data_IF_357196037226
#
_entry.id   IF_357196037226
#
_cell.length_a   1.000
_cell.length_b   1.000
_cell.length_c   1.000
_cell.angle_alpha   90.00
_cell.angle_beta   90.00
_cell.angle_gamma   90.00
#
_symmetry.space_group_name_H-M   'P 1'
#
loop_
_entity.id
_entity.type
_entity.pdbx_description
1 polymer ?
#
# COMPACT_ATOMS: atom_id res chain seq x y z
N UNK A 1 53.99 37.75 -48.28
CA UNK A 1 53.73 37.45 -47.01
C UNK A 1 52.20 36.88 -46.46
N UNK A 2 52.30 35.34 -46.42
CA UNK A 2 51.46 34.54 -46.19
C UNK A 2 51.46 33.97 -45.09
N UNK A 3 50.14 34.45 -43.94
CA UNK A 3 49.88 34.22 -42.42
C UNK A 3 49.02 32.83 -42.18
N UNK A 4 49.76 31.88 -41.64
CA UNK A 4 49.30 30.47 -41.16
C UNK A 4 48.10 30.77 -40.03
N UNK A 5 46.95 30.53 -40.26
CA UNK A 5 46.81 30.83 -38.63
C UNK A 5 45.93 28.90 -37.97
N UNK A 6 46.17 28.61 -37.48
CA UNK A 6 46.31 27.14 -36.78
C UNK A 6 45.59 27.68 -35.79
N UNK A 7 43.88 27.14 -35.90
CA UNK A 7 42.95 27.09 -34.98
C UNK A 7 43.18 25.94 -34.24
N UNK A 8 43.59 26.22 -32.84
CA UNK A 8 42.97 25.03 -31.51
C UNK A 8 42.05 24.86 -31.23
N UNK A 9 41.69 23.61 -31.58
CA UNK A 9 40.07 22.99 -31.53
C UNK A 9 40.39 22.30 -29.97
N UNK A 10 39.86 22.94 -28.93
CA UNK A 10 39.50 23.10 -27.85
C UNK A 10 38.34 21.42 -27.17
N UNK A 11 38.65 20.63 -27.38
CA UNK A 11 37.70 19.27 -26.85
C UNK A 11 36.98 19.40 -25.26
N UNK A 12 36.16 19.87 -25.27
CA UNK A 12 35.28 19.68 -24.46
C UNK A 12 34.94 18.34 -23.71
N UNK A 13 35.26 17.86 -22.80
CA UNK A 13 35.31 16.55 -22.56
C UNK A 13 34.50 17.33 -21.27
N UNK A 14 33.05 16.86 -21.98
CA UNK A 14 31.95 16.65 -20.82
C UNK A 14 32.17 15.68 -19.47
N UNK A 15 32.23 15.81 -18.64
CA UNK A 15 32.47 14.99 -17.67
C UNK A 15 31.06 14.65 -16.87
N UNK A 16 30.79 13.52 -17.50
CA UNK A 16 29.71 12.58 -17.38
C UNK A 16 29.89 12.21 -15.93
N UNK A 17 29.43 13.11 -14.59
CA UNK A 17 29.38 12.92 -13.56
C UNK A 17 28.51 11.70 -13.41
N UNK A 18 28.55 10.79 -12.45
CA UNK A 18 27.83 9.86 -11.90
C UNK A 18 26.67 9.35 -11.82
N UNK A 19 25.73 8.98 -12.69
CA UNK A 19 24.20 9.02 -13.04
C UNK A 19 24.24 8.11 -11.57
N UNK A 20 23.30 8.91 -10.92
CA UNK A 20 22.56 8.40 -9.67
C UNK A 20 21.99 7.66 -10.36
N UNK A 21 22.07 6.22 -9.72
CA UNK A 21 20.95 5.22 -10.29
C UNK A 21 19.88 5.21 -9.34
N UNK A 22 18.45 5.48 -9.93
CA UNK A 22 17.20 6.21 -9.49
C UNK A 22 17.18 3.98 -8.64
N UNK A 23 16.87 4.51 -7.18
CA UNK A 23 16.33 3.65 -6.70
C UNK A 23 15.18 2.38 -6.77
N UNK A 24 15.43 1.85 -6.89
CA UNK A 24 14.60 0.74 -7.60
C UNK A 24 13.32 0.42 -6.80
N UNK A 25 11.85 0.73 -7.74
CA UNK A 25 10.23 1.17 -7.49
C UNK A 25 9.80 -0.25 -7.40
N UNK A 26 8.24 -0.36 -7.18
CA UNK A 26 7.44 -0.97 -7.50
C UNK A 26 6.51 -0.32 -7.88
N UNK A 27 5.57 -0.60 -8.98
CA UNK A 27 4.14 -0.48 -9.39
C UNK A 27 3.13 -1.54 -9.08
N UNK A 28 2.65 -1.50 -7.86
CA UNK A 28 1.46 -1.83 -7.36
C UNK A 28 -0.21 -1.45 -8.01
N UNK A 29 -0.59 -2.12 -8.45
CA UNK A 29 -1.82 -2.32 -9.32
C UNK A 29 -2.98 -3.30 -8.48
N UNK A 30 -3.92 -2.23 -7.83
CA UNK A 30 -5.03 -2.62 -7.42
C UNK A 30 -6.02 -2.55 -8.07
N UNK A 31 -6.23 -4.37 -8.24
CA UNK A 31 -7.57 -4.46 -9.58
C UNK A 31 -8.87 -4.03 -8.23
N UNK A 32 -9.59 -3.54 -8.16
CA UNK A 32 -11.11 -3.12 -7.43
C UNK A 32 -11.82 -3.07 -8.22
N UNK A 33 -12.80 -3.99 -7.38
CA UNK A 33 -14.18 -4.68 -8.12
C UNK A 33 -15.10 -3.74 -6.71
N UNK A 34 -16.02 -3.33 -6.58
CA UNK A 34 -17.27 -2.76 -5.94
C UNK A 34 -16.97 -1.20 -5.34
N UNK A 35 -16.24 -1.06 -5.90
CA UNK A 35 -15.61 0.81 -5.26
C UNK A 35 -14.89 1.70 -6.92
N UNK A 36 -15.79 1.90 -7.48
CA UNK A 36 -15.13 3.15 -8.51
C UNK A 36 -15.28 4.63 -7.78
N UNK A 37 -13.91 5.13 -8.18
CA UNK A 37 -14.28 6.47 -7.55
C UNK A 37 -13.56 6.35 -5.98
N UNK A 38 -13.57 5.26 -5.16
CA UNK A 38 -12.50 5.12 -4.02
C UNK A 38 -11.49 6.06 -3.95
N UNK A 39 -10.71 6.06 -2.86
CA UNK A 39 -9.71 6.54 -3.04
C UNK A 39 -8.40 5.71 -1.80
N UNK A 40 -8.19 5.35 -2.61
CA UNK A 40 -6.90 4.26 -1.75
C UNK A 40 -5.22 5.11 -1.64
N UNK A 41 -5.16 4.92 0.01
CA UNK A 41 -4.10 5.42 0.13
C UNK A 41 -2.99 4.20 0.45
N UNK A 42 -1.42 4.95 0.91
CA UNK A 42 -0.46 3.95 1.00
C UNK A 42 0.29 4.56 1.98
N UNK A 43 0.93 3.24 3.06
CA UNK A 43 1.22 4.04 4.66
C UNK A 43 2.01 2.67 4.74
N UNK A 44 3.54 2.61 5.46
CA UNK A 44 3.96 2.10 5.79
C UNK A 44 4.60 2.35 7.37
N UNK A 45 3.65 1.56 8.71
CA UNK A 45 4.36 2.20 9.90
C UNK A 45 4.50 1.24 10.23
N UNK A 46 6.17 1.10 10.74
CA UNK A 46 6.85 -0.24 11.53
C UNK A 46 7.01 0.20 13.05
N UNK A 47 6.61 -0.46 13.24
CA UNK A 47 6.69 -0.22 15.34
C UNK A 47 8.28 -0.69 15.32
N UNK A 48 9.06 0.29 15.85
CA UNK A 48 10.94 -0.07 16.09
C UNK A 48 10.49 -0.57 17.15
N UNK A 49 11.46 -1.81 17.42
CA UNK A 49 12.21 -2.73 18.38
C UNK A 49 11.46 -4.06 18.68
N UNK A 50 12.44 -5.03 19.73
CA UNK A 50 11.91 -6.35 20.06
C UNK A 50 10.52 -6.41 19.95
N UNK A 51 9.66 -7.54 19.77
CA UNK A 51 8.29 -7.68 20.14
C UNK A 51 7.91 -7.66 21.83
N UNK A 52 8.65 -7.85 22.16
CA UNK A 52 8.50 -7.62 23.73
C UNK A 52 8.68 -6.31 24.47
N UNK A 53 8.76 -5.50 23.70
CA UNK A 53 8.69 -3.98 24.33
C UNK A 53 8.63 -3.05 23.49
N UNK A 54 7.17 -2.58 23.39
CA UNK A 54 6.40 -1.85 22.67
C UNK A 54 7.01 -0.23 23.17
N UNK A 55 7.63 0.54 22.32
CA UNK A 55 8.06 1.69 22.79
C UNK A 55 7.33 2.88 21.62
N UNK A 56 6.26 3.24 22.10
CA UNK A 56 4.70 4.61 21.26
C UNK A 56 6.13 5.65 21.44
N UNK A 57 6.86 5.69 20.13
CA UNK A 57 7.27 7.02 20.26
C UNK A 57 7.74 7.57 19.10
N UNK A 58 8.33 6.60 17.62
CA UNK A 58 8.72 6.85 17.49
C UNK A 58 8.78 5.86 15.72
N UNK A 59 7.63 5.30 15.17
CA UNK A 59 7.23 4.09 14.52
C UNK A 59 8.20 4.80 13.31
N UNK A 60 8.62 4.11 11.95
CA UNK A 60 9.55 4.62 10.74
C UNK A 60 7.99 4.43 10.01
N UNK A 61 7.99 6.05 9.58
CA UNK A 61 6.28 6.14 9.30
C UNK A 61 7.05 6.61 7.39
N UNK A 62 6.28 6.11 6.57
CA UNK A 62 6.24 6.14 4.87
C UNK A 62 5.10 6.35 4.71
N UNK A 63 4.24 7.50 3.87
CA UNK A 63 3.40 7.65 3.43
C UNK A 63 3.68 7.95 1.59
N UNK A 64 2.99 6.99 0.73
CA UNK A 64 3.09 7.38 -0.83
C UNK A 64 1.84 8.17 -0.55
N UNK A 65 1.50 9.10 -2.05
CA UNK A 65 0.48 9.76 -2.31
C UNK A 65 -0.70 8.99 -2.82
N UNK A 66 -2.00 9.02 -2.45
CA UNK A 66 -3.31 8.78 -2.57
C UNK A 66 -3.77 8.55 -4.08
N UNK A 67 -4.25 7.81 -4.64
CA UNK A 67 -5.17 7.44 -5.64
C UNK A 67 -6.11 6.95 -6.10
N UNK A 68 -6.99 7.64 -6.89
CA UNK A 68 -8.23 7.23 -7.13
C UNK A 68 -8.68 6.14 -7.63
N UNK A 69 -9.66 4.88 -7.73
CA UNK A 69 -10.22 4.30 -8.61
C UNK A 69 -10.99 4.64 -9.89
N UNK A 70 -9.62 4.32 -10.86
CA UNK A 70 -10.57 4.72 -12.53
C UNK A 70 -10.80 3.46 -12.71
N UNK A 71 -11.93 3.01 -13.34
CA UNK A 71 -12.08 2.22 -13.82
C UNK A 71 -11.53 1.18 -13.37
N UNK A 72 -12.01 0.53 -12.55
CA UNK A 72 -12.00 -0.68 -11.15
C UNK A 72 -9.93 -0.84 -10.86
N UNK A 73 -9.04 0.42 -11.07
CA UNK A 73 -7.56 0.24 -11.02
C UNK A 73 -7.35 1.49 -10.28
N UNK A 74 -6.71 0.78 -9.27
CA UNK A 74 -5.42 2.31 -8.67
C UNK A 74 -4.24 1.63 -8.79
N UNK A 75 -3.18 2.30 -9.26
CA UNK A 75 -2.24 2.12 -9.26
C UNK A 75 -1.12 3.41 -8.47
N UNK A 76 -0.01 2.82 -7.69
CA UNK A 76 0.50 2.92 -6.89
C UNK A 76 2.14 2.73 -7.73
N UNK A 77 2.86 3.87 -7.24
CA UNK A 77 4.79 3.73 -7.39
C UNK A 77 5.47 4.15 -6.29
N UNK A 78 5.87 2.80 -5.81
CA UNK A 78 6.35 3.14 -4.50
C UNK A 78 8.13 2.31 -4.42
N UNK A 79 8.61 2.66 -3.25
CA UNK A 79 10.03 2.32 -3.31
C UNK A 79 9.80 0.86 -2.91
N UNK A 80 10.73 0.10 -3.76
CA UNK A 80 10.79 -1.58 -3.30
C UNK A 80 11.08 -2.08 -1.79
N UNK A 81 12.09 -1.23 -1.44
CA UNK A 81 12.55 -0.99 0.05
C UNK A 81 10.86 -0.87 1.42
N UNK A 82 10.31 0.21 0.75
CA UNK A 82 9.03 0.07 1.54
C UNK A 82 7.63 -0.90 1.69
N UNK A 83 7.53 -2.09 0.55
CA UNK A 83 6.66 -2.95 0.19
C UNK A 83 6.56 -3.54 1.58
N UNK A 84 7.55 -4.07 2.18
CA UNK A 84 7.62 -5.11 3.09
C UNK A 84 6.97 -4.03 4.68
N UNK A 85 5.76 -4.73 5.42
CA UNK A 85 5.29 -3.72 6.49
C UNK A 85 4.14 -2.65 6.14
N UNK A 86 4.22 -2.48 4.99
CA UNK A 86 2.74 -2.16 4.52
C UNK A 86 1.57 -1.89 4.30
N UNK A 87 0.96 -1.22 4.29
CA UNK A 87 -0.80 -1.19 4.22
C UNK A 87 -1.62 -0.02 3.48
N UNK A 88 -2.66 -0.30 2.91
CA UNK A 88 -3.32 0.08 2.04
C UNK A 88 -4.55 0.33 2.87
N UNK A 89 -4.97 2.05 2.57
CA UNK A 89 -6.09 2.33 3.35
C UNK A 89 -6.87 2.42 1.90
N UNK A 90 -8.61 2.70 2.00
CA UNK A 90 -9.44 2.63 1.15
C UNK A 90 -10.43 3.92 1.74
N UNK A 91 -10.70 4.73 1.13
CA UNK A 91 -11.85 5.61 1.66
C UNK A 91 -13.11 5.53 0.21
N UNK A 92 -14.17 5.27 0.53
CA UNK A 92 -15.50 5.21 -0.61
C UNK A 92 -16.29 6.51 0.00
N UNK A 93 -16.52 6.66 -1.40
CA UNK A 93 -17.82 8.17 -1.41
C UNK A 93 -18.67 8.17 -0.49
N UNK A 94 -19.27 6.70 -0.42
CA UNK A 94 -20.44 6.74 0.41
C UNK A 94 -20.31 6.42 2.05
N UNK A 95 -19.08 5.71 2.65
CA UNK A 95 -18.78 5.58 3.85
C UNK A 95 -19.16 7.17 4.79
N UNK A 96 -19.92 6.77 5.90
CA UNK A 96 -19.78 7.36 6.94
C UNK A 96 -18.81 7.30 8.06
N UNK A 97 -18.32 6.77 8.19
CA UNK A 97 -17.39 6.29 9.20
C UNK A 97 -16.53 7.39 9.45
N UNK A 98 -16.10 8.03 10.58
CA UNK A 98 -15.11 8.81 11.65
C UNK A 98 -13.52 8.05 11.12
N UNK A 99 -13.39 7.42 10.65
CA UNK A 99 -11.95 6.55 10.56
C UNK A 99 -11.56 6.09 9.38
N UNK A 100 -10.31 5.55 8.92
CA UNK A 100 -9.84 5.10 7.41
C UNK A 100 -10.06 3.72 7.42
N UNK A 101 -10.87 3.36 6.68
CA UNK A 101 -10.65 1.92 6.16
C UNK A 101 -9.16 1.06 6.11
N UNK A 102 -8.66 0.19 6.12
CA UNK A 102 -7.92 -0.78 5.70
C UNK A 102 -8.42 -1.47 4.79
N UNK A 103 -7.72 -2.33 3.66
CA UNK A 103 -7.58 -3.17 3.37
C UNK A 103 -7.12 -4.64 3.73
N UNK A 104 -8.00 -5.23 3.74
CA UNK A 104 -7.70 -6.33 4.28
C UNK A 104 -6.62 -7.21 3.40
N UNK A 105 -5.38 -8.00 3.69
CA UNK A 105 -4.36 -8.46 2.98
C UNK A 105 -4.53 -10.07 3.59
N UNK A 106 -4.77 -10.44 4.68
CA UNK A 106 -4.74 -11.41 5.01
C UNK A 106 -5.24 -11.65 6.49
N UNK A 107 -5.71 -12.91 6.66
CA UNK A 107 -6.37 -13.56 7.85
C UNK A 107 -6.08 -14.96 8.46
N UNK A 108 -6.35 -15.78 9.19
CA UNK A 108 -5.84 -17.09 9.51
C UNK A 108 -5.41 -18.34 8.44
N UNK A 109 -5.98 -17.53 7.34
CA UNK A 109 -6.16 -18.17 6.41
C UNK A 109 -4.70 -18.20 5.42
N UNK A 110 -4.27 -19.18 4.59
CA UNK A 110 -2.85 -19.42 3.69
C UNK A 110 -3.05 -18.06 3.18
N UNK A 111 -2.03 -17.75 2.81
CA UNK A 111 -2.15 -17.05 1.41
C UNK A 111 -2.26 -17.71 -0.35
N UNK A 112 -3.16 -16.38 -0.75
CA UNK A 112 -3.48 -17.20 -2.04
C UNK A 112 -5.16 -17.81 -1.37
N UNK A 113 -5.59 -17.50 -0.66
CA UNK A 113 -7.06 -18.30 -0.35
C UNK A 113 -8.24 -17.19 -0.87
N UNK A 114 -8.80 -17.86 -1.73
CA UNK A 114 -9.88 -16.70 -2.43
C UNK A 114 -10.96 -16.70 -1.15
N UNK A 115 -11.59 -15.45 -0.76
CA UNK A 115 -11.95 -15.12 0.33
C UNK A 115 -13.58 -14.67 -0.37
N UNK A 116 -14.72 -14.91 -0.34
CA UNK A 116 -15.78 -14.37 -0.47
C UNK A 116 -16.49 -13.61 0.27
N UNK A 117 -17.58 -12.90 0.33
CA UNK A 117 -17.74 -11.29 1.10
C UNK A 117 -18.57 -11.92 2.48
N UNK A 118 -19.26 -13.25 2.29
CA UNK A 118 -19.82 -13.76 3.97
C UNK A 118 -18.78 -14.25 4.38
N UNK A 119 -17.80 -14.84 3.88
CA UNK A 119 -16.47 -15.24 4.73
C UNK A 119 -15.77 -14.19 5.13
N UNK A 120 -15.70 -12.96 4.01
CA UNK A 120 -15.26 -11.93 5.25
C UNK A 120 -15.91 -10.97 6.13
N UNK A 121 -17.34 -11.04 5.63
CA UNK A 121 -18.33 -10.67 7.14
C UNK A 121 -17.93 -11.28 8.18
N UNK A 122 -17.28 -12.42 8.37
CA UNK A 122 -17.12 -13.55 9.48
C UNK A 122 -16.08 -13.36 9.92
N UNK A 123 -14.79 -12.68 9.25
CA UNK A 123 -13.49 -12.77 9.96
C UNK A 123 -13.35 -11.84 10.85
N UNK A 124 -13.46 -12.61 12.11
CA UNK A 124 -12.89 -11.91 13.38
C UNK A 124 -11.64 -10.99 14.01
N UNK A 125 -10.27 -12.11 12.91
CA UNK A 125 -9.22 -11.52 12.89
C UNK A 125 -8.59 -11.72 11.41
N UNK A 126 -7.92 -10.01 11.22
CA UNK A 126 -7.61 -9.87 10.06
C UNK A 126 -6.41 -8.71 10.23
N UNK A 127 -5.34 -8.90 9.24
CA UNK A 127 -4.29 -8.01 9.07
C UNK A 127 -4.35 -6.99 7.67
N UNK A 128 -3.70 -5.86 7.74
CA UNK A 128 -3.37 -4.95 6.64
C UNK A 128 -2.20 -5.35 6.71
N UNK A 129 -1.16 -5.74 6.93
CA UNK A 129 0.29 -6.26 6.71
C UNK A 129 0.69 -6.77 5.81
N UNK A 130 1.02 -6.08 4.76
CA UNK A 130 1.98 -6.67 3.74
C UNK A 130 3.20 -7.17 4.05
N UNK A 131 3.40 -8.30 3.73
CA UNK A 131 4.74 -9.04 3.45
C UNK A 131 5.57 -8.15 2.30
N UNK A 132 5.00 -7.49 1.47
CA UNK A 132 6.27 -6.75 0.40
C UNK A 132 6.42 -8.11 -0.71
N UNK A 133 7.32 -7.39 -1.87
CA UNK A 133 7.35 -7.92 -2.61
C UNK A 133 9.22 -7.22 -3.28
N UNK A 134 9.95 -7.78 -3.53
CA UNK A 134 10.70 -7.30 -4.41
C UNK A 134 11.09 -7.10 -5.77
N UNK A 135 10.05 -7.49 -6.27
CA UNK A 135 9.43 -7.49 -8.13
C UNK A 135 9.14 -6.03 -8.41
N UNK A 136 9.67 -6.05 -9.49
CA UNK A 136 9.23 -4.50 -10.11
C UNK A 136 8.06 -3.93 -10.43
N UNK A 137 7.05 -4.91 -10.39
CA UNK A 137 5.48 -4.98 -10.82
C UNK A 137 4.60 -6.19 -9.55
N UNK A 138 3.46 -5.87 -9.05
CA UNK A 138 2.87 -6.89 -8.72
C UNK A 138 1.30 -6.06 -8.91
N UNK A 139 0.47 -7.25 -8.98
CA UNK A 139 -1.27 -6.93 -9.29
C UNK A 139 -2.17 -7.26 -7.79
N UNK A 140 -2.83 -6.94 -7.00
CA UNK A 140 -3.54 -7.52 -5.42
C UNK A 140 -5.20 -7.13 -6.22
N UNK A 141 -6.06 -7.91 -6.30
CA UNK A 141 -7.05 -8.49 -6.51
C UNK A 141 -7.63 -7.69 -4.76
N UNK A 142 -8.91 -7.04 -4.95
CA UNK A 142 -9.12 -6.45 -4.02
C UNK A 142 -10.98 -6.19 -4.23
N UNK A 143 -11.85 -6.68 -3.59
CA UNK A 143 -13.29 -6.80 -3.32
C UNK A 143 -13.31 -5.80 -2.18
N UNK A 144 -14.60 -4.95 -2.76
CA UNK A 144 -14.95 -4.05 -1.30
C UNK A 144 -16.45 -3.92 -1.51
N UNK A 145 -17.03 -4.10 -0.29
CA UNK A 145 -18.81 -3.86 0.13
C UNK A 145 -18.92 -3.24 0.77
N UNK A 146 -20.24 -2.26 1.40
CA UNK A 146 -20.56 -1.83 2.20
C UNK A 146 -20.85 -2.71 3.76
N UNK A 147 -20.20 -2.50 4.52
CA UNK A 147 -20.40 -3.06 6.05
C UNK A 147 -21.15 -1.57 6.67
N UNK A 148 -22.54 -2.48 7.24
CA UNK A 148 -23.44 -1.54 8.21
C UNK A 148 -22.62 -2.29 9.53
N UNK A 149 -22.28 -1.47 10.46
CA UNK A 149 -21.34 -1.01 11.47
C UNK A 149 -22.49 -0.88 12.97
N UNK A 150 -22.36 -1.46 14.02
CA UNK A 150 -23.14 -0.43 15.09
C UNK A 150 -23.25 1.01 15.18
N UNK A 151 -24.35 1.07 15.28
CA UNK A 151 -25.32 2.77 15.38
C UNK A 151 -25.62 3.37 13.98
N UNK A 152 -25.31 2.28 12.85
CA UNK A 152 -25.59 2.70 11.59
C UNK A 152 -24.95 3.26 10.43
N UNK A 153 -23.54 3.39 10.94
CA UNK A 153 -22.13 3.60 10.24
C UNK A 153 -21.82 2.90 9.15
N UNK A 154 -21.36 3.29 8.03
CA UNK A 154 -21.08 2.55 6.60
C UNK A 154 -20.20 2.56 6.27
N UNK A 155 -19.44 1.49 6.16
CA UNK A 155 -17.35 1.56 5.77
C UNK A 155 -17.70 0.21 5.03
N UNK A 156 -16.30 0.82 4.34
CA UNK A 156 -15.29 -0.13 3.50
C UNK A 156 -15.07 -1.40 3.75
N UNK A 157 -15.30 -2.68 4.08
CA UNK A 157 -15.03 -3.26 4.27
C UNK A 157 -14.59 -3.91 2.93
N UNK A 158 -13.17 -3.94 2.58
CA UNK A 158 -12.37 -4.22 1.90
C UNK A 158 -11.53 -4.94 1.63
N UNK A 159 -11.19 -5.91 0.96
CA UNK A 159 -10.41 -7.55 0.88
C UNK A 159 -9.25 -7.82 -0.21
N UNK A 160 -8.43 -8.19 0.03
CA UNK A 160 -7.37 -9.17 -1.05
C UNK A 160 -8.48 -10.50 -1.41
N UNK A 161 -8.71 -10.95 -2.80
CA UNK A 161 -9.07 -12.23 -2.75
C UNK A 161 -8.91 -12.41 -4.18
N UNK A 162 -7.41 -13.35 -4.35
CA UNK A 162 -7.02 -14.07 -3.31
C UNK A 162 -5.98 -13.09 -2.36
N UNK A 163 -6.23 -13.70 -1.26
CA UNK A 163 -5.32 -13.27 -0.39
C UNK A 163 -4.10 -13.13 -0.38
N UNK A 164 -3.23 -12.30 0.49
CA UNK A 164 -1.31 -12.00 0.02
C UNK A 164 -0.60 -12.76 0.79
N UNK A 165 0.68 -12.76 1.24
CA UNK A 165 1.62 -13.18 1.99
C UNK A 165 1.30 -11.72 3.23
N UNK A 166 1.40 -12.05 4.31
CA UNK A 166 0.76 -11.01 5.40
C UNK A 166 2.53 -11.18 5.84
N UNK A 167 2.59 -10.40 7.40
CA UNK A 167 3.59 -9.65 8.21
C UNK A 167 2.48 -9.17 9.44
N UNK A 168 3.23 -9.55 10.76
CA UNK A 168 2.75 -9.24 12.03
C UNK A 168 2.01 -9.89 12.36
N UNK A 169 0.82 -9.37 13.38
CA UNK A 169 -0.14 -10.19 14.46
C UNK A 169 -0.94 -9.42 13.56
N UNK A 170 -2.13 -10.85 13.34
CA UNK A 170 -3.84 -10.44 12.88
C UNK A 170 -4.15 -9.79 14.23
N UNK A 171 -5.14 -8.39 13.77
CA UNK A 171 -5.59 -7.93 14.87
C UNK A 171 -7.44 -7.63 14.44
N UNK A 172 -7.83 -7.57 15.90
CA UNK A 172 -9.50 -7.73 15.77
C UNK A 172 -10.24 -7.28 14.54
N UNK A 173 -11.32 -7.44 14.01
CA UNK A 173 -12.06 -6.81 12.54
C UNK A 173 -13.73 -7.16 13.19
N UNK A 174 -13.86 -5.84 12.73
CA UNK A 174 -15.40 -5.82 12.88
C UNK A 174 -16.08 -6.30 11.39
N UNK A 175 -16.98 -7.30 11.41
CA UNK A 175 -17.39 -7.96 10.37
C UNK A 175 -16.61 -7.57 9.26
N UNK A 176 -15.15 -8.45 9.33
CA UNK A 176 -13.90 -8.13 8.51
C UNK A 176 -13.54 -7.07 8.01
N UNK A 177 -13.72 -5.51 8.48
CA UNK A 177 -13.72 -4.41 8.86
C UNK A 177 -12.23 -3.92 9.41
N UNK A 178 -10.92 -3.61 9.11
CA UNK A 178 -9.96 -3.06 9.74
C UNK A 178 -10.28 -1.30 9.47
N UNK A 179 -9.93 -0.76 10.78
CA UNK A 179 -9.93 0.87 10.38
C UNK A 179 -8.78 1.56 11.14
N UNK A 180 -8.24 2.45 11.02
CA UNK A 180 -7.22 3.15 11.84
C UNK A 180 -7.43 4.93 11.62
N UNK A 181 -7.20 5.24 12.89
CA UNK A 181 -7.18 6.80 13.58
C UNK A 181 -6.06 7.66 12.55
N UNK A 182 -5.17 7.10 12.66
CA UNK A 182 -3.03 7.60 12.18
C UNK A 182 -3.03 6.50 11.09
N UNK A 183 -2.46 5.61 11.66
CA UNK A 183 -1.49 5.11 10.76
C UNK A 183 -2.26 3.47 11.47
N UNK A 184 -2.12 2.30 10.13
CA UNK A 184 -2.03 0.58 10.46
C UNK A 184 -0.84 0.32 11.11
N UNK A 185 -0.27 0.02 12.20
CA UNK A 185 1.20 -0.16 12.72
C UNK A 185 1.28 -1.98 12.15
N UNK A 186 2.37 -1.98 11.34
CA UNK A 186 3.23 -3.48 10.86
C UNK A 186 4.40 -2.53 11.24
#
# INVERSE_FOLDING_TARGET
MLVTGAAVAAALSLATGPAHAASPSTTITLKVTGCEGCTIGVQRAITGGNPSKITPATPTFWEGTPVKVKSGVATLKVPTANTSGMSFTITAPWETANYVSNIVLGSARPAGSTVTSSQQAKTTQATACWAGTAKTSVTIKVQVVKASLSGGTIAASAWATPTVATVGPLQDSTKGTLGNQEAFYC
#
